data_IF_395556296164
#
_entry.id   IF_395556296164
#
_cell.length_a   1.000
_cell.length_b   1.000
_cell.length_c   1.000
_cell.angle_alpha   90.00
_cell.angle_beta   90.00
_cell.angle_gamma   90.00
#
_symmetry.space_group_name_H-M   'P 1'
#
loop_
_entity.id
_entity.type
_entity.pdbx_description
1 polymer ?
#
# COMPACT_ATOMS: atom_id res chain seq x y z
N UNK A 1 36.97 -23.87 36.48
CA UNK A 1 36.20 -25.65 36.34
C UNK A 1 35.19 -25.42 34.41
N UNK A 2 36.33 -26.23 33.66
CA UNK A 2 35.55 -27.05 32.56
C UNK A 2 34.78 -27.87 32.76
N UNK A 3 33.53 -28.00 31.98
CA UNK A 3 32.78 -29.12 31.41
C UNK A 3 31.56 -28.53 31.43
N UNK A 4 30.84 -29.35 30.26
CA UNK A 4 30.92 -29.81 29.06
C UNK A 4 29.71 -29.31 28.13
N UNK A 5 29.64 -29.61 26.48
CA UNK A 5 28.94 -29.56 25.68
C UNK A 5 28.00 -30.48 26.15
N UNK A 6 26.57 -30.71 25.71
CA UNK A 6 25.50 -31.86 24.93
C UNK A 6 24.34 -31.39 24.18
N UNK A 7 24.85 -32.14 23.18
CA UNK A 7 23.72 -31.56 21.81
C UNK A 7 22.75 -32.86 22.22
N UNK A 8 21.45 -32.99 22.22
CA UNK A 8 20.83 -34.36 22.15
C UNK A 8 20.14 -33.78 20.66
N UNK A 9 20.60 -35.30 19.49
CA UNK A 9 20.20 -35.71 18.65
C UNK A 9 19.63 -37.08 18.69
N UNK A 10 18.14 -36.57 18.53
CA UNK A 10 17.02 -38.00 18.74
C UNK A 10 17.29 -38.67 17.08
N UNK A 11 17.70 -39.79 17.05
CA UNK A 11 17.89 -40.63 16.11
C UNK A 11 16.84 -41.49 15.94
N UNK A 12 16.47 -42.07 14.48
CA UNK A 12 16.13 -42.96 13.66
C UNK A 12 14.51 -43.92 13.83
N UNK A 13 14.00 -43.87 12.64
CA UNK A 13 13.60 -45.19 12.15
C UNK A 13 13.46 -45.15 10.68
N UNK A 14 14.70 -46.42 10.36
CA UNK A 14 14.96 -46.96 9.40
C UNK A 14 13.43 -47.54 8.51
N UNK A 15 12.89 -47.67 7.67
CA UNK A 15 12.33 -49.20 6.33
C UNK A 15 12.94 -49.01 5.36
N UNK A 16 13.71 -49.70 4.86
CA UNK A 16 14.37 -49.95 3.53
C UNK A 16 12.93 -50.87 2.45
N UNK A 17 13.51 -50.91 1.56
CA UNK A 17 13.51 -52.06 0.35
C UNK A 17 13.18 -51.16 -0.61
N UNK A 18 14.49 -51.22 -1.78
CA UNK A 18 15.04 -52.00 -3.19
C UNK A 18 13.50 -51.22 -4.10
N UNK A 19 14.13 -51.41 -5.63
CA UNK A 19 15.10 -50.65 -6.41
C UNK A 19 14.48 -51.23 -7.69
N UNK A 20 15.22 -50.24 -8.77
CA UNK A 20 15.04 -50.99 -10.10
C UNK A 20 16.14 -49.70 -10.78
N UNK A 21 17.11 -49.72 -11.46
CA UNK A 21 18.08 -49.47 -12.24
C UNK A 21 17.42 -48.74 -13.41
N UNK A 22 17.98 -47.71 -13.97
CA UNK A 22 17.96 -47.24 -15.48
C UNK A 22 19.47 -46.02 -15.32
N UNK A 23 20.05 -46.44 -16.25
CA UNK A 23 21.27 -45.66 -16.73
C UNK A 23 20.50 -44.65 -17.93
N UNK A 24 20.55 -43.51 -17.64
CA UNK A 24 19.82 -41.88 -18.75
C UNK A 24 20.33 -40.85 -18.51
N UNK A 25 20.84 -40.34 -19.21
CA UNK A 25 22.01 -38.86 -19.18
C UNK A 25 20.60 -37.80 -19.97
N UNK A 26 20.55 -36.98 -18.57
CA UNK A 26 20.26 -35.56 -19.25
C UNK A 26 19.46 -34.40 -18.53
N UNK A 27 19.60 -34.03 -17.72
CA UNK A 27 19.38 -33.16 -17.18
C UNK A 27 18.82 -32.25 -17.60
N UNK A 28 17.18 -32.11 -18.14
CA UNK A 28 16.47 -30.92 -18.67
C UNK A 28 15.97 -29.84 -17.23
N UNK A 29 16.33 -29.34 -16.69
CA UNK A 29 15.75 -28.65 -15.46
C UNK A 29 14.73 -27.80 -16.15
N UNK A 30 13.65 -28.20 -15.40
CA UNK A 30 12.15 -27.96 -15.55
C UNK A 30 11.91 -26.71 -14.78
N UNK A 31 11.39 -25.30 -15.07
CA UNK A 31 11.01 -24.50 -14.30
C UNK A 31 10.00 -24.96 -13.39
N UNK A 32 10.15 -24.74 -12.57
CA UNK A 32 8.66 -24.87 -11.21
C UNK A 32 7.85 -23.62 -11.37
N UNK A 33 6.57 -23.81 -12.77
CA UNK A 33 5.90 -22.99 -12.68
C UNK A 33 5.28 -22.42 -10.74
N UNK A 34 5.79 -20.95 -10.80
CA UNK A 34 5.43 -20.83 -9.66
C UNK A 34 3.57 -20.57 -9.71
N UNK A 35 3.35 -21.22 -8.39
CA UNK A 35 1.36 -20.72 -8.24
C UNK A 35 1.59 -19.81 -8.13
N UNK A 36 -0.36 -19.44 -8.80
CA UNK A 36 -0.73 -18.26 -8.55
C UNK A 36 -0.66 -17.46 -7.12
N UNK A 37 0.04 -16.74 -6.68
CA UNK A 37 0.17 -15.86 -5.26
C UNK A 37 -1.66 -15.88 -5.75
N UNK A 38 -2.39 -15.69 -4.23
CA UNK A 38 -3.86 -14.96 -4.33
C UNK A 38 -4.11 -13.34 -4.53
N UNK A 39 -4.41 -13.68 -6.20
CA UNK A 39 -4.75 -12.58 -6.23
C UNK A 39 -4.79 -11.20 -5.96
N UNK A 40 -3.87 -10.00 -6.05
CA UNK A 40 -5.00 -8.72 -5.24
C UNK A 40 -5.94 -8.74 -5.72
N UNK A 41 -6.97 -8.73 -4.56
CA UNK A 41 -8.39 -8.68 -4.86
C UNK A 41 -8.76 -7.14 -5.48
N UNK A 42 -8.59 -6.76 -6.44
CA UNK A 42 -9.02 -5.76 -6.78
C UNK A 42 -9.96 -5.39 -6.63
N UNK A 43 -10.35 -4.50 -5.88
CA UNK A 43 -11.34 -4.03 -5.07
C UNK A 43 -12.73 -2.84 -5.75
N UNK A 44 -13.72 -3.64 -6.60
CA UNK A 44 -14.15 -3.29 -7.97
C UNK A 44 -15.02 -2.18 -5.91
N UNK A 45 -14.29 -0.57 -6.27
CA UNK A 45 -15.00 0.12 -5.71
C UNK A 45 -16.34 0.45 -6.25
N UNK A 46 -17.30 0.39 -5.40
CA UNK A 46 -19.19 0.49 -5.41
C UNK A 46 -19.07 1.99 -6.21
N UNK A 47 -20.23 2.18 -6.67
CA UNK A 47 -20.50 3.19 -7.72
C UNK A 47 -20.95 4.58 -7.00
N UNK A 48 -19.92 5.15 -6.23
CA UNK A 48 -20.23 6.09 -5.86
C UNK A 48 -20.68 7.55 -6.58
N UNK A 49 -21.43 8.28 -5.74
CA UNK A 49 -21.88 9.65 -7.17
C UNK A 49 -20.49 9.97 -7.35
N UNK A 50 -20.26 10.44 -8.69
CA UNK A 50 -19.07 11.14 -8.82
C UNK A 50 -18.89 12.51 -7.55
N UNK A 51 -17.55 13.52 -7.60
CA UNK A 51 -17.71 14.35 -7.16
C UNK A 51 -17.97 15.08 -7.69
N UNK A 52 -18.87 16.20 -7.12
CA UNK A 52 -19.32 17.62 -7.64
C UNK A 52 -17.96 18.59 -8.23
N UNK A 53 -17.87 19.49 -9.02
CA UNK A 53 -16.60 20.17 -9.10
C UNK A 53 -16.10 21.04 -8.33
N UNK A 54 -16.82 21.64 -7.11
CA UNK A 54 -16.33 21.64 -6.11
C UNK A 54 -15.61 20.95 -5.15
N UNK A 55 -16.28 19.75 -5.09
CA UNK A 55 -15.52 18.35 -4.25
C UNK A 55 -14.33 18.33 -5.18
N UNK A 56 -14.37 18.19 -6.21
CA UNK A 56 -13.51 17.68 -7.25
C UNK A 56 -12.13 18.66 -7.18
N UNK A 57 -11.95 20.08 -7.25
CA UNK A 57 -11.12 20.92 -6.16
C UNK A 57 -10.43 20.63 -5.13
N UNK A 58 -11.38 20.32 -3.96
CA UNK A 58 -10.88 20.15 -2.88
C UNK A 58 -10.05 18.73 -2.80
N UNK A 59 -10.48 17.61 -3.35
CA UNK A 59 -9.78 16.57 -3.75
C UNK A 59 -8.50 16.88 -4.03
N UNK A 60 -8.22 17.62 -5.17
CA UNK A 60 -7.11 18.30 -5.85
C UNK A 60 -6.14 18.73 -5.19
N UNK A 61 -6.55 19.73 -4.08
CA UNK A 61 -5.64 20.34 -3.33
C UNK A 61 -5.19 18.95 -1.71
N UNK A 62 -5.94 18.26 -2.10
CA UNK A 62 -5.35 17.10 -0.97
C UNK A 62 -4.17 15.98 -2.07
N UNK A 63 -4.41 15.59 -2.76
CA UNK A 63 -3.78 15.17 -3.89
C UNK A 63 -2.35 16.01 -4.22
N UNK A 64 -2.73 17.01 -4.11
CA UNK A 64 -1.45 17.90 -4.50
C UNK A 64 -0.09 17.68 -3.44
N UNK A 65 -1.11 17.86 -2.21
CA UNK A 65 0.09 17.82 -0.73
C UNK A 65 0.56 16.26 -0.52
N UNK A 66 0.25 15.52 -1.21
CA UNK A 66 0.65 14.05 -1.25
C UNK A 66 1.56 14.17 -2.45
N UNK A 67 1.54 14.49 -3.95
CA UNK A 67 1.90 14.33 -5.31
C UNK A 67 3.02 15.79 -5.77
N UNK A 68 2.20 16.20 -5.33
CA UNK A 68 2.49 17.85 -6.26
C UNK A 68 1.05 18.41 -6.51
N UNK A 69 1.20 20.17 -6.43
CA UNK A 69 0.17 20.54 -7.38
C UNK A 69 0.33 20.16 -9.01
N UNK A 70 1.08 20.46 -9.41
CA UNK A 70 1.26 20.13 -10.93
C UNK A 70 0.57 18.82 -11.53
N UNK A 71 1.45 17.91 -10.49
CA UNK A 71 1.17 16.59 -11.26
C UNK A 71 -0.64 15.86 -10.71
N UNK A 72 -1.26 16.79 -10.00
CA UNK A 72 -2.24 16.12 -9.14
C UNK A 72 -3.23 17.09 -10.41
N UNK A 73 -2.71 18.12 -11.02
CA UNK A 73 -3.78 19.09 -11.71
C UNK A 73 -4.19 18.39 -13.33
N UNK A 74 -3.21 17.56 -13.31
CA UNK A 74 -2.93 16.35 -14.81
C UNK A 74 -4.81 15.38 -14.71
N UNK A 75 -4.96 15.49 -13.64
CA UNK A 75 -6.23 14.16 -13.13
C UNK A 75 -7.43 14.81 -13.27
N UNK A 76 -8.32 13.34 -13.37
CA UNK A 76 -9.42 13.60 -13.23
C UNK A 76 -10.12 13.52 -12.17
N UNK A 77 -10.86 14.16 -11.44
CA UNK A 77 -10.94 13.78 -10.07
C UNK A 77 -12.02 13.25 -10.08
N UNK A 78 -12.49 11.79 -10.27
CA UNK A 78 -13.86 11.05 -10.39
C UNK A 78 -13.76 10.52 -9.15
N UNK A 79 -14.98 9.15 -9.17
CA UNK A 79 -15.57 9.00 -7.85
C UNK A 79 -13.93 7.53 -7.34
N UNK A 80 -13.67 7.06 -8.42
CA UNK A 80 -12.38 5.94 -8.33
C UNK A 80 -11.21 7.06 -7.56
N UNK A 81 -10.57 8.12 -8.13
CA UNK A 81 -9.75 8.51 -7.73
C UNK A 81 -10.07 9.31 -6.44
N UNK A 82 -10.87 9.31 -5.94
CA UNK A 82 -11.28 9.99 -4.62
C UNK A 82 -11.11 8.55 -3.77
N UNK A 83 -11.47 7.53 -4.07
CA UNK A 83 -11.38 5.97 -3.21
C UNK A 83 -10.13 5.79 -3.55
N UNK A 84 -8.82 6.19 -4.17
CA UNK A 84 -7.71 6.05 -4.09
C UNK A 84 -7.29 6.84 -2.87
N UNK A 85 -7.75 7.88 -3.35
CA UNK A 85 -7.35 9.13 -2.23
C UNK A 85 -7.75 9.02 -0.94
N UNK A 86 -8.46 8.00 -0.76
CA UNK A 86 -9.24 8.28 0.85
C UNK A 86 -8.34 7.35 1.60
N UNK A 87 -8.16 5.39 0.41
CA UNK A 87 -7.03 5.24 0.73
C UNK A 87 -5.70 5.21 1.14
N UNK A 88 -4.90 5.88 0.18
CA UNK A 88 -3.87 6.90 0.68
C UNK A 88 -3.64 7.20 2.03
N UNK A 89 -4.51 8.04 2.23
CA UNK A 89 -4.63 9.15 3.42
C UNK A 89 -4.79 8.24 4.19
N UNK A 90 -5.46 7.28 4.58
CA UNK A 90 -5.76 6.61 5.60
C UNK A 90 -4.19 5.84 6.22
N UNK A 91 -3.52 5.44 5.00
CA UNK A 91 -2.12 5.15 5.35
C UNK A 91 -0.99 5.94 5.85
N UNK A 92 -1.18 7.06 5.21
CA UNK A 92 -0.34 8.10 5.59
C UNK A 92 -0.40 8.56 7.28
N UNK A 93 -1.89 8.51 7.54
CA UNK A 93 -2.54 9.24 8.86
C UNK A 93 -2.24 7.84 9.59
N UNK A 94 -2.25 7.00 9.56
CA UNK A 94 -1.79 5.50 10.65
C UNK A 94 -0.26 5.85 10.22
N UNK A 95 0.84 5.70 9.32
CA UNK A 95 1.63 5.69 9.83
C UNK A 95 2.66 7.16 10.68
N UNK A 96 2.06 8.21 10.46
CA UNK A 96 1.81 9.29 11.25
C UNK A 96 1.50 9.62 12.61
N UNK A 97 0.49 8.20 13.18
CA UNK A 97 -0.07 8.32 14.31
C UNK A 97 0.63 8.67 15.34
N UNK A 98 2.32 8.64 15.78
CA UNK A 98 2.73 9.20 16.81
C UNK A 98 3.51 10.94 16.48
N UNK A 99 2.75 11.67 15.50
CA UNK A 99 3.04 12.82 15.25
C UNK A 99 2.56 13.34 15.90
N UNK A 100 2.90 13.95 17.04
CA UNK A 100 2.07 14.66 18.14
C UNK A 100 2.14 16.14 17.71
N UNK A 101 3.23 16.97 17.15
CA UNK A 101 3.33 18.35 16.86
C UNK A 101 2.11 19.51 15.77
N UNK A 102 1.18 18.47 15.09
CA UNK A 102 0.28 19.13 14.62
C UNK A 102 -1.24 18.60 15.22
N UNK A 103 -1.86 19.32 15.04
CA UNK A 103 -3.27 19.18 15.14
C UNK A 103 -3.86 17.88 14.19
N UNK A 104 -4.16 16.64 14.95
CA UNK A 104 -4.75 15.93 13.61
C UNK A 104 -6.07 16.06 13.34
N UNK A 105 -6.13 15.55 11.89
CA UNK A 105 -7.84 16.20 11.56
C UNK A 105 -8.79 14.56 12.30
N UNK A 106 -9.69 15.55 12.37
CA UNK A 106 -10.88 14.41 13.63
C UNK A 106 -10.70 12.85 12.51
N UNK A 107 -10.96 12.26 13.73
CA UNK A 107 -11.04 10.31 13.34
C UNK A 107 -10.85 10.11 12.11
N UNK A 108 -10.07 9.09 11.57
CA UNK A 108 -10.29 8.91 9.90
C UNK A 108 -11.24 7.43 10.43
N UNK A 109 -12.29 7.79 9.29
CA UNK A 109 -13.15 7.33 7.98
C UNK A 109 -12.86 6.84 7.11
N UNK A 110 -12.79 5.61 6.88
CA UNK A 110 -12.07 5.28 5.38
C UNK A 110 -13.55 5.82 3.94
N UNK A 111 -13.03 6.13 3.50
CA UNK A 111 -14.15 6.36 2.10
C UNK A 111 -14.05 7.99 1.87
N UNK A 112 -15.29 8.40 1.03
CA UNK A 112 -14.81 9.63 0.08
C UNK A 112 -15.69 10.52 0.66
N UNK A 113 -16.53 10.72 1.66
CA UNK A 113 -16.91 11.60 2.36
C UNK A 113 -16.16 12.08 3.34
N UNK A 114 -15.16 11.81 4.37
CA UNK A 114 -14.11 11.99 4.47
C UNK A 114 -13.50 13.25 4.27
N UNK A 115 -12.54 12.63 2.92
CA UNK A 115 -11.56 13.51 2.17
C UNK A 115 -12.44 15.07 2.11
N UNK A 116 -14.31 14.96 1.41
CA UNK A 116 -14.69 16.52 1.37
C UNK A 116 -14.99 16.82 1.99
N UNK A 117 -15.33 16.69 3.44
CA UNK A 117 -15.75 17.50 4.75
C UNK A 117 -14.13 18.00 5.35
N UNK A 118 -12.93 17.13 4.98
CA UNK A 118 -12.28 17.49 6.26
C UNK A 118 -10.98 17.89 5.43
N UNK A 119 -10.71 17.54 4.01
CA UNK A 119 -9.87 17.97 2.65
C UNK A 119 -8.97 19.09 3.78
N UNK A 120 -9.80 20.07 4.09
CA UNK A 120 -8.11 21.08 4.34
C UNK A 120 -7.26 20.68 5.81
N UNK A 121 -8.00 20.06 6.75
CA UNK A 121 -7.33 19.32 7.83
C UNK A 121 -6.21 18.44 7.28
N UNK A 122 -6.97 17.89 6.34
CA UNK A 122 -5.86 16.80 5.93
C UNK A 122 -4.66 17.26 4.41
N UNK A 123 -5.11 18.10 3.95
CA UNK A 123 -4.09 19.06 3.48
C UNK A 123 -2.60 19.48 4.58
N UNK A 124 -3.29 20.57 4.92
CA UNK A 124 -2.58 21.09 6.11
C UNK A 124 -1.69 20.44 6.82
N UNK A 125 -2.13 19.15 7.15
CA UNK A 125 -1.39 18.03 8.24
C UNK A 125 -0.60 16.89 7.09
N UNK A 126 -0.61 17.15 6.05
CA UNK A 126 -0.03 16.23 4.67
C UNK A 126 1.25 18.07 4.34
N UNK A 127 1.00 18.64 4.29
CA UNK A 127 2.15 19.67 4.31
C UNK A 127 3.24 19.61 5.48
N UNK A 128 2.72 19.67 6.56
CA UNK A 128 3.60 19.66 7.80
C UNK A 128 4.63 18.21 8.19
N UNK A 129 3.34 17.21 8.02
CA UNK A 129 4.05 16.13 8.26
C UNK A 129 5.13 15.77 7.19
N UNK A 130 5.65 16.50 6.09
CA UNK A 130 6.13 16.26 4.39
C UNK A 130 7.79 17.02 5.18
N UNK A 131 7.07 18.18 5.93
CA UNK A 131 7.96 19.16 5.83
C UNK A 131 9.19 18.60 7.38
N UNK A 132 8.46 17.52 7.86
CA UNK A 132 8.88 16.67 9.36
C UNK A 132 10.12 15.45 8.79
N UNK A 133 11.46 15.85 9.13
CA UNK A 133 12.01 15.13 9.15
C UNK A 133 11.94 13.60 8.74
N UNK A 134 11.38 13.48 10.04
CA UNK A 134 11.39 11.95 10.89
C UNK A 134 9.54 11.45 10.01
N UNK A 135 9.01 12.25 10.05
CA UNK A 135 7.61 11.67 8.77
C UNK A 135 7.52 11.81 7.70
N UNK A 136 8.12 12.59 6.88
CA UNK A 136 8.29 12.69 5.65
C UNK A 136 8.29 11.47 5.09
N UNK A 137 8.62 10.62 5.44
CA UNK A 137 9.18 9.39 4.67
C UNK A 137 7.12 8.50 4.68
N UNK A 138 6.32 9.22 5.45
CA UNK A 138 5.03 8.43 5.51
C UNK A 138 4.39 9.15 4.05
N UNK A 139 4.24 10.52 3.36
CA UNK A 139 3.81 11.11 2.72
C UNK A 139 4.81 10.26 1.63
N UNK A 140 6.04 10.50 1.39
CA UNK A 140 6.74 10.02 0.28
C UNK A 140 6.29 8.70 0.05
N UNK A 141 6.48 7.53 0.64
CA UNK A 141 6.10 6.04 0.95
C UNK A 141 4.65 5.87 0.19
N UNK A 142 3.68 6.61 0.54
CA UNK A 142 2.12 6.76 0.44
C UNK A 142 2.07 7.28 -0.98
N UNK A 143 2.64 8.28 -1.37
CA UNK A 143 2.59 8.69 -3.01
C UNK A 143 3.67 7.64 -3.96
N UNK A 144 4.69 7.06 -3.61
CA UNK A 144 5.24 5.99 -4.30
C UNK A 144 4.40 4.71 -4.55
N UNK A 145 3.70 4.34 -3.41
CA UNK A 145 3.56 2.99 -3.50
C UNK A 145 1.65 3.14 -4.15
N UNK A 146 1.39 4.09 -4.22
CA UNK A 146 -0.32 4.24 -5.13
C UNK A 146 -0.03 5.32 -6.33
N UNK A 147 1.10 6.06 -6.84
CA UNK A 147 1.81 6.39 -7.76
C UNK A 147 0.66 5.76 -9.33
N UNK A 148 0.44 4.33 -9.36
CA UNK A 148 0.17 4.00 -10.94
C UNK A 148 -1.59 3.77 -10.75
N UNK A 149 -1.94 3.67 -9.36
CA UNK A 149 -3.20 3.14 -8.74
C UNK A 149 -4.19 4.75 -9.11
N UNK A 150 -3.71 5.67 -8.45
CA UNK A 150 -4.06 6.97 -8.69
C UNK A 150 -4.30 7.39 -10.12
N UNK A 151 -3.27 7.23 -11.16
CA UNK A 151 -3.23 7.42 -12.57
C UNK A 151 -4.18 6.33 -13.26
N UNK A 152 -4.19 5.12 -12.93
CA UNK A 152 -5.44 4.85 -13.70
C UNK A 152 -6.80 4.77 -13.21
N UNK A 153 -7.11 5.09 -11.82
CA UNK A 153 -8.17 5.76 -11.88
C UNK A 153 -8.61 6.94 -12.18
N UNK A 154 -7.84 8.03 -12.34
CA UNK A 154 -8.13 9.18 -13.30
C UNK A 154 -8.34 8.88 -14.67
N UNK A 155 -7.97 7.61 -14.83
CA UNK A 155 -8.10 6.83 -16.62
C UNK A 155 -10.02 6.81 -16.38
N UNK A 156 -10.54 5.79 -15.50
CA UNK A 156 -11.87 5.46 -15.04
C UNK A 156 -11.38 3.92 -15.39
N UNK A 157 -9.92 3.27 -14.90
CA UNK A 157 -9.72 2.16 -14.57
C UNK A 157 -9.06 1.57 -13.64
#
# INVERSE_FOLDING_TARGET
MKAERSRSVSAIALVAVLATLTVGTAATAQAQSSAPGPAATAVAFGAESEPTPEEQARLREVAGAIWTPELAAGWNMNSDVEAVLSTVTGEILECSRAFALVPRPPAFFPGPSYLRQYWKQVKDYFLVVRDNRTYRACVVTGAANYRSAIEMASEGI
#
